data_IF_249283811419
#
_entry.id   IF_249283811419
#
_cell.length_a   1.000
_cell.length_b   1.000
_cell.length_c   1.000
_cell.angle_alpha   90.00
_cell.angle_beta   90.00
_cell.angle_gamma   90.00
#
_symmetry.space_group_name_H-M   'P 1'
#
loop_
_entity.id
_entity.type
_entity.pdbx_description
1 polymer ?
#
# COMPACT_ATOMS: atom_id res chain seq x y z
N UNK A 1 12.05 -26.46 -16.85
CA UNK A 1 12.97 -27.67 -16.08
C UNK A 1 13.41 -27.01 -15.20
N UNK A 2 13.38 -27.14 -13.69
CA UNK A 2 13.76 -27.13 -12.13
C UNK A 2 14.91 -26.42 -12.27
N UNK A 3 14.98 -25.31 -11.50
CA UNK A 3 16.17 -25.31 -10.35
C UNK A 3 15.80 -25.58 -9.37
N UNK A 4 16.13 -27.13 -8.35
CA UNK A 4 16.54 -26.97 -7.18
C UNK A 4 16.78 -26.59 -5.50
N UNK A 5 15.93 -26.70 -4.83
CA UNK A 5 16.55 -26.00 -3.60
C UNK A 5 17.59 -26.79 -3.43
N UNK A 6 18.80 -26.13 -3.46
CA UNK A 6 19.97 -27.06 -2.86
C UNK A 6 19.69 -26.98 -1.51
N UNK A 7 19.77 -27.70 -0.56
CA UNK A 7 20.35 -27.93 0.89
C UNK A 7 21.74 -26.81 1.06
N UNK A 8 20.93 -26.63 2.68
CA UNK A 8 21.86 -25.61 3.67
C UNK A 8 22.23 -26.64 4.36
N UNK A 9 23.58 -27.26 4.36
CA UNK A 9 24.62 -28.28 4.99
C UNK A 9 24.96 -27.31 6.32
N UNK A 10 24.96 -28.33 7.34
CA UNK A 10 25.40 -28.06 8.76
C UNK A 10 26.76 -27.51 8.89
N UNK A 11 26.52 -26.63 9.50
CA UNK A 11 27.66 -26.24 11.05
C UNK A 11 27.10 -26.79 12.10
N UNK A 12 28.02 -28.14 12.54
CA UNK A 12 27.58 -28.09 13.70
C UNK A 12 28.93 -27.40 15.34
N UNK A 13 28.36 -26.52 15.83
CA UNK A 13 28.86 -26.28 16.88
C UNK A 13 27.83 -26.31 18.26
N UNK A 14 28.39 -27.18 18.88
CA UNK A 14 27.79 -27.71 20.10
C UNK A 14 28.39 -26.23 21.29
N UNK A 15 27.48 -25.71 21.35
CA UNK A 15 27.87 -25.01 23.44
C UNK A 15 26.37 -24.64 23.69
N UNK A 16 26.07 -25.31 24.59
CA UNK A 16 24.93 -23.87 25.69
C UNK A 16 24.76 -22.59 25.53
N UNK A 17 24.11 -21.66 25.45
CA UNK A 17 23.37 -20.85 26.23
C UNK A 17 21.75 -20.68 25.34
N UNK A 18 21.10 -20.76 26.20
CA UNK A 18 19.56 -20.28 25.67
C UNK A 18 19.52 -19.27 25.43
N UNK A 19 19.84 -18.41 24.29
CA UNK A 19 19.11 -17.10 23.47
C UNK A 19 17.99 -17.80 23.29
N UNK A 20 16.78 -16.64 24.06
CA UNK A 20 15.42 -16.82 23.70
C UNK A 20 14.80 -16.88 22.43
N UNK A 21 13.93 -17.77 22.66
CA UNK A 21 12.84 -18.55 21.61
C UNK A 21 11.60 -17.01 21.77
N UNK A 22 11.96 -15.74 20.93
CA UNK A 22 11.20 -14.76 20.93
C UNK A 22 12.09 -13.87 19.84
N UNK A 23 12.35 -14.98 18.70
CA UNK A 23 12.48 -13.41 17.10
C UNK A 23 11.38 -13.01 17.20
N UNK A 24 10.93 -11.81 17.68
CA UNK A 24 9.34 -11.12 16.73
C UNK A 24 10.00 -11.10 15.96
N UNK A 25 9.72 -11.54 14.58
CA UNK A 25 9.39 -11.43 12.90
C UNK A 25 8.96 -10.02 13.00
N UNK A 26 8.78 -9.11 13.15
CA UNK A 26 8.66 -7.95 12.55
C UNK A 26 8.87 -7.73 10.82
N UNK A 27 7.90 -8.24 10.21
CA UNK A 27 8.35 -8.00 9.11
C UNK A 27 7.64 -6.98 8.36
N UNK A 28 8.20 -6.05 8.44
CA UNK A 28 7.75 -4.47 7.82
C UNK A 28 7.29 -4.65 5.95
N UNK A 29 8.06 -5.77 5.69
CA UNK A 29 8.14 -5.38 3.97
C UNK A 29 6.58 -5.81 3.74
N UNK A 30 6.11 -5.16 2.80
CA UNK A 30 4.60 -5.36 1.91
C UNK A 30 4.54 -5.59 0.50
N UNK A 31 5.15 -6.92 0.47
CA UNK A 31 5.37 -7.70 -0.79
C UNK A 31 4.13 -7.28 -1.63
N UNK A 32 3.59 -6.22 -2.79
CA UNK A 32 2.41 -5.77 -2.83
C UNK A 32 2.21 -6.89 -4.62
N UNK A 33 3.86 -7.44 -5.22
CA UNK A 33 3.99 -7.90 -5.87
C UNK A 33 2.79 -9.61 -6.15
N UNK A 34 3.45 -10.25 -4.40
CA UNK A 34 2.60 -11.87 -4.63
C UNK A 34 1.25 -11.28 -3.83
N UNK A 35 0.67 -10.20 -3.64
CA UNK A 35 -1.09 -10.20 -3.02
C UNK A 35 -2.20 -10.00 -4.35
N UNK A 36 -3.07 -10.33 -4.18
CA UNK A 36 -4.22 -10.60 -5.17
C UNK A 36 -4.98 -8.94 -5.21
N UNK A 37 -5.03 -8.66 -6.14
CA UNK A 37 -6.01 -7.48 -6.57
C UNK A 37 -7.75 -7.22 -5.86
N UNK A 38 -7.71 -6.38 -5.31
CA UNK A 38 -9.52 -6.25 -5.05
C UNK A 38 -9.85 -5.44 -6.33
N UNK A 39 -11.02 -5.21 -6.91
CA UNK A 39 -11.72 -4.76 -7.75
C UNK A 39 -12.96 -4.13 -7.24
N UNK A 40 -13.17 -3.00 -6.51
CA UNK A 40 -14.64 -3.19 -6.36
C UNK A 40 -15.82 -2.07 -6.91
N UNK A 41 -14.97 -1.89 -7.68
CA UNK A 41 -16.13 -1.02 -9.02
C UNK A 41 -15.29 -1.20 -10.19
N UNK A 42 -16.12 -0.91 -11.83
CA UNK A 42 -15.58 -0.36 -12.46
C UNK A 42 -14.28 0.81 -12.82
N UNK A 43 -13.07 0.23 -12.93
CA UNK A 43 -11.65 1.31 -13.37
C UNK A 43 -11.15 1.43 -12.01
N UNK A 44 -11.41 1.03 -10.91
CA UNK A 44 -10.47 0.83 -9.70
C UNK A 44 -10.49 -0.84 -9.54
N UNK A 45 -8.90 -0.55 -9.37
CA UNK A 45 -8.26 -1.90 -8.67
C UNK A 45 -7.68 -1.66 -7.37
N UNK A 46 -7.82 -2.39 -6.03
CA UNK A 46 -5.95 -2.10 -5.84
C UNK A 46 -5.55 -3.23 -4.29
N UNK A 47 -4.07 -3.26 -4.19
CA UNK A 47 -3.64 -4.58 -3.49
C UNK A 47 -3.79 -3.30 -2.10
N UNK A 48 -4.20 -4.05 -0.81
CA UNK A 48 -4.50 -3.23 0.53
C UNK A 48 -3.85 -4.21 1.66
N UNK A 49 -2.80 -3.74 2.37
CA UNK A 49 -1.99 -4.28 3.78
C UNK A 49 -2.23 -3.42 4.91
N UNK A 50 -3.16 -3.94 5.52
CA UNK A 50 -3.71 -3.47 6.74
C UNK A 50 -2.70 -3.90 8.04
N UNK A 51 -2.01 -2.76 8.55
CA UNK A 51 -1.43 -3.17 10.35
C UNK A 51 -1.72 -2.28 11.21
N UNK A 52 -2.51 -2.88 12.26
CA UNK A 52 -3.02 -1.78 13.08
C UNK A 52 -3.81 -1.00 12.58
N UNK A 53 -3.78 0.19 12.92
CA UNK A 53 -4.93 1.21 12.37
C UNK A 53 -4.38 2.05 11.14
N UNK A 54 -3.25 1.02 10.69
CA UNK A 54 -2.71 2.06 9.30
C UNK A 54 -3.43 0.50 8.23
N UNK A 55 -3.80 1.62 7.20
CA UNK A 55 -4.06 0.92 5.32
C UNK A 55 -3.25 1.46 4.42
N UNK A 56 -2.03 0.75 3.88
CA UNK A 56 -1.30 0.75 2.40
C UNK A 56 -2.10 0.46 1.66
N UNK A 57 -2.32 1.07 0.40
CA UNK A 57 -3.07 0.53 -0.82
C UNK A 57 -2.16 0.87 -2.21
N UNK A 58 -1.83 -0.10 -3.00
CA UNK A 58 -1.45 0.67 -4.19
C UNK A 58 -2.87 0.09 -5.23
N UNK A 59 -3.16 1.49 -5.72
CA UNK A 59 -3.96 1.30 -6.35
C UNK A 59 -4.00 1.71 -7.72
N UNK A 60 -4.93 1.47 -8.47
CA UNK A 60 -4.68 1.70 -10.22
C UNK A 60 -6.18 1.92 -10.22
N UNK A 61 -6.10 3.55 -11.13
CA UNK A 61 -7.82 3.95 -11.61
C UNK A 61 -7.13 3.85 -12.87
N UNK A 62 -8.45 3.53 -13.85
CA UNK A 62 -8.62 3.97 -15.51
C UNK A 62 -9.72 4.63 -15.47
N UNK A 63 -9.67 5.24 -16.96
CA UNK A 63 -10.51 6.26 -17.19
C UNK A 63 -11.90 6.40 -17.18
N UNK A 64 -12.38 5.21 -16.67
CA UNK A 64 -13.77 4.57 -16.80
C UNK A 64 -14.13 4.83 -14.69
N UNK A 65 -13.57 5.63 -13.90
CA UNK A 65 -13.65 5.47 -12.84
C UNK A 65 -14.02 6.88 -12.36
N UNK A 66 -14.71 7.09 -11.91
CA UNK A 66 -15.26 8.69 -11.46
C UNK A 66 -16.02 8.72 -10.08
N UNK A 67 -15.06 9.10 -9.09
CA UNK A 67 -15.57 9.28 -7.62
C UNK A 67 -16.12 10.54 -7.20
N UNK A 68 -17.35 11.02 -6.98
CA UNK A 68 -17.98 11.80 -6.85
C UNK A 68 -17.38 12.08 -5.28
N UNK A 69 -17.67 11.36 -4.42
CA UNK A 69 -17.65 11.65 -2.89
C UNK A 69 -16.30 11.16 -2.81
N UNK A 70 -14.97 11.53 -3.06
CA UNK A 70 -13.26 11.47 -2.95
C UNK A 70 -13.31 11.41 -1.28
N UNK A 71 -13.63 10.08 -0.21
CA UNK A 71 -13.07 9.69 0.80
C UNK A 71 -13.35 10.68 2.04
N UNK A 72 -14.31 10.59 3.32
CA UNK A 72 -14.46 11.47 4.15
C UNK A 72 -13.54 11.23 4.90
N UNK A 73 -12.26 10.11 5.21
CA UNK A 73 -10.71 9.75 5.85
C UNK A 73 -9.94 10.77 4.86
N UNK A 74 -8.70 11.62 5.94
CA UNK A 74 -7.76 11.84 5.44
C UNK A 74 -6.81 10.82 4.93
N UNK A 75 -6.49 11.22 4.02
CA UNK A 75 -5.26 9.75 3.36
C UNK A 75 -4.42 10.84 2.12
N UNK A 76 -3.20 10.09 1.97
CA UNK A 76 -2.10 10.77 1.82
C UNK A 76 -1.54 9.87 0.32
N UNK A 77 -1.68 10.40 -0.93
CA UNK A 77 -1.49 9.39 -2.07
C UNK A 77 0.22 9.85 -2.87
N UNK A 78 1.52 9.15 -3.47
CA UNK A 78 1.86 8.82 -4.25
C UNK A 78 1.56 8.55 -5.65
N UNK A 79 1.90 9.34 -6.57
CA UNK A 79 1.35 8.53 -7.85
C UNK A 79 2.99 7.76 -8.11
N UNK A 80 2.95 6.74 -8.71
CA UNK A 80 4.06 5.61 -8.94
C UNK A 80 4.13 5.73 -10.48
N UNK A 81 3.05 6.09 -11.33
CA UNK A 81 2.72 6.04 -13.01
C UNK A 81 1.50 6.59 -13.10
N UNK A 82 1.67 7.14 -14.49
CA UNK A 82 0.16 7.49 -14.71
C UNK A 82 0.24 9.19 -14.59
N UNK A 83 -1.16 9.25 -14.91
CA UNK A 83 -1.76 10.74 -14.30
C UNK A 83 -2.70 10.28 -13.80
N UNK A 84 -3.31 11.35 -13.02
CA UNK A 84 -4.18 11.34 -11.74
C UNK A 84 -4.99 12.87 -12.33
N UNK A 85 -6.51 12.77 -12.63
CA UNK A 85 -7.13 14.35 -12.61
C UNK A 85 -7.89 14.16 -11.11
N UNK A 86 -7.80 15.22 -10.49
CA UNK A 86 -8.37 15.66 -9.56
C UNK A 86 -9.40 17.01 -9.47
N UNK A 87 -10.64 16.94 -9.17
CA UNK A 87 -11.22 17.80 -9.66
C UNK A 87 -11.38 19.30 -8.26
N UNK A 88 -11.22 19.87 -7.84
CA UNK A 88 -11.06 20.87 -6.66
C UNK A 88 -12.10 21.72 -6.56
N UNK A 89 -13.41 21.28 -6.27
CA UNK A 89 -14.28 22.29 -6.70
C UNK A 89 -14.68 23.02 -7.84
N UNK A 90 -14.51 22.25 -8.87
CA UNK A 90 -14.62 22.92 -9.81
C UNK A 90 -13.08 23.10 -10.99
N UNK A 91 -12.42 23.05 -10.16
CA UNK A 91 -10.92 23.32 -10.41
C UNK A 91 -9.95 21.52 -10.67
N UNK A 92 -9.91 21.32 -12.26
CA UNK A 92 -9.50 20.01 -12.68
C UNK A 92 -7.65 20.38 -12.34
N UNK A 93 -7.26 19.93 -11.57
CA UNK A 93 -5.92 19.89 -11.63
C UNK A 93 -5.03 18.01 -12.06
N UNK A 94 -4.21 18.24 -12.46
CA UNK A 94 -3.31 17.45 -13.07
C UNK A 94 -1.86 16.73 -12.26
N UNK A 95 -2.10 15.64 -12.09
CA UNK A 95 -0.88 15.12 -11.09
C UNK A 95 -0.29 14.26 -11.87
N UNK A 96 1.29 14.00 -12.00
CA UNK A 96 1.89 13.00 -12.70
C UNK A 96 2.76 12.08 -12.31
N UNK A 97 3.55 11.45 -12.09
CA UNK A 97 4.46 10.25 -11.53
C UNK A 97 5.37 11.21 -10.98
N UNK A 98 5.52 11.00 -9.72
CA UNK A 98 6.46 11.87 -8.73
C UNK A 98 5.40 12.50 -7.70
N UNK A 99 4.61 13.28 -8.21
CA UNK A 99 3.63 14.26 -7.61
C UNK A 99 3.11 13.53 -6.00
N UNK A 100 2.60 14.44 -5.26
CA UNK A 100 2.27 13.58 -3.76
C UNK A 100 0.57 14.32 -3.99
N UNK A 101 -0.53 13.91 -3.30
CA UNK A 101 -1.58 14.17 -3.07
C UNK A 101 -1.72 14.56 -1.29
N UNK A 102 -2.38 15.00 -0.72
CA UNK A 102 -2.75 15.03 0.72
C UNK A 102 -3.80 15.16 1.16
N UNK A 103 -4.57 14.34 0.83
CA UNK A 103 -6.16 15.26 1.47
C UNK A 103 -6.46 14.69 3.06
N UNK A 104 -6.47 16.39 3.68
CA UNK A 104 -6.87 16.34 5.09
C UNK A 104 -8.17 16.40 5.00
N UNK A 105 -8.04 15.36 6.47
CA UNK A 105 -10.22 15.84 6.70
C UNK A 105 -9.99 16.96 7.27
N UNK A 106 -11.14 17.66 6.46
CA UNK A 106 -12.06 18.69 7.33
C UNK A 106 -12.15 19.10 8.81
N UNK A 107 -11.19 19.41 9.28
CA UNK A 107 -11.65 20.10 10.81
C UNK A 107 -13.47 20.81 11.11
N UNK A 108 -14.11 20.32 11.58
CA UNK A 108 -15.03 21.06 11.33
C UNK A 108 -14.72 22.31 12.63
N UNK A 109 -15.01 23.62 11.51
CA UNK A 109 -14.58 25.00 12.53
C UNK A 109 -15.80 24.84 14.07
N UNK A 110 -15.30 24.55 15.11
CA UNK A 110 -15.72 24.65 16.25
C UNK A 110 -16.83 26.24 16.52
N UNK A 111 -17.63 25.98 16.75
CA UNK A 111 -19.05 27.23 16.64
C UNK A 111 -19.11 26.90 17.93
#
# INVERSE_FOLDING_TARGET
MNRDFRKQKHDKLNNRLFICKICFVLDYLIDFKNMEWETPAPGVRYKAHTHDNHKIRLLEFTEEFVEDDWCTKGHTGYIVEGNLLINFNGRLSTFRAGDWVIHTRRRRKQT
#
